data_IF_331221941601
#
_entry.id   IF_331221941601
#
_cell.length_a   1.000
_cell.length_b   1.000
_cell.length_c   1.000
_cell.angle_alpha   90.00
_cell.angle_beta   90.00
_cell.angle_gamma   90.00
#
_symmetry.space_group_name_H-M   'P 1'
#
loop_
_entity.id
_entity.type
_entity.pdbx_description
1 polymer ?
#
# COMPACT_ATOMS: atom_id res chain seq x y z
N UNK A 1 -51.87 21.62 -18.38
CA UNK A 1 -50.66 21.66 -17.67
C UNK A 1 -49.51 21.19 -17.30
N UNK A 2 -48.38 21.65 -17.81
CA UNK A 2 -46.94 20.84 -17.64
C UNK A 2 -46.32 20.24 -15.55
N UNK A 3 -46.34 20.03 -15.31
CA UNK A 3 -46.02 19.20 -13.73
C UNK A 3 -44.94 19.91 -13.92
N UNK A 4 -44.37 20.32 -12.71
CA UNK A 4 -43.22 21.76 -12.14
C UNK A 4 -42.51 20.39 -11.16
N UNK A 5 -42.47 19.32 -11.10
CA UNK A 5 -41.47 19.00 -10.38
C UNK A 5 -40.59 17.57 -10.54
N UNK A 6 -40.00 18.21 -11.48
CA UNK A 6 -38.47 17.53 -11.82
C UNK A 6 -37.56 18.59 -11.33
N UNK A 7 -37.34 18.44 -9.76
CA UNK A 7 -36.18 18.81 -9.60
C UNK A 7 -35.18 17.46 -9.52
N UNK A 8 -34.21 18.39 -10.16
CA UNK A 8 -32.56 17.88 -10.82
C UNK A 8 -32.16 17.36 -9.51
N UNK A 9 -31.10 16.56 -9.97
CA UNK A 9 -30.20 15.95 -8.59
C UNK A 9 -29.70 16.40 -7.95
N UNK A 10 -29.24 17.77 -8.48
CA UNK A 10 -28.44 18.97 -7.46
C UNK A 10 -29.39 19.48 -6.62
N UNK A 11 -30.56 19.28 -6.59
CA UNK A 11 -31.04 19.35 -5.10
C UNK A 11 -31.13 18.83 -4.22
N UNK A 12 -30.40 17.72 -3.91
CA UNK A 12 -30.02 16.63 -3.29
C UNK A 12 -28.29 16.66 -3.02
N UNK A 13 -27.84 17.68 -3.66
CA UNK A 13 -26.41 17.70 -3.22
C UNK A 13 -25.90 18.39 -2.54
N UNK A 14 -27.20 19.75 -2.24
CA UNK A 14 -26.92 20.83 -1.17
C UNK A 14 -27.63 20.42 -0.15
N UNK A 15 -27.52 19.81 0.34
CA UNK A 15 -27.95 19.17 1.63
C UNK A 15 -27.00 19.92 2.69
N UNK A 16 -27.19 21.45 3.67
CA UNK A 16 -26.28 21.49 4.15
C UNK A 16 -26.39 21.37 5.81
N UNK A 17 -27.34 20.38 6.14
CA UNK A 17 -27.25 19.26 7.14
C UNK A 17 -26.25 18.65 7.76
N UNK A 18 -25.40 17.99 5.99
CA UNK A 18 -24.52 17.01 6.73
C UNK A 18 -23.28 17.82 6.99
N UNK A 19 -23.12 18.41 7.85
CA UNK A 19 -21.84 18.71 8.83
C UNK A 19 -20.77 17.55 8.45
N UNK A 20 -20.06 17.47 7.88
CA UNK A 20 -18.83 16.44 8.43
C UNK A 20 -18.33 16.75 9.91
N UNK A 21 -18.87 16.66 10.79
CA UNK A 21 -18.18 16.48 12.38
C UNK A 21 -17.44 15.54 12.24
N UNK A 22 -16.13 15.32 12.18
CA UNK A 22 -15.11 14.40 12.27
C UNK A 22 -15.51 13.88 13.85
N UNK A 23 -16.46 12.82 14.18
CA UNK A 23 -16.66 12.47 15.01
C UNK A 23 -15.19 11.70 15.58
N UNK A 24 -15.02 12.51 16.95
CA UNK A 24 -13.67 11.81 17.90
C UNK A 24 -14.23 10.42 18.56
N UNK A 25 -14.18 9.13 17.67
CA UNK A 25 -14.96 7.88 17.64
C UNK A 25 -14.07 7.63 19.22
N UNK A 26 -14.48 7.45 20.44
CA UNK A 26 -13.79 7.02 22.09
C UNK A 26 -13.99 5.34 21.61
N UNK A 27 -12.84 4.92 21.47
CA UNK A 27 -12.77 3.68 21.74
C UNK A 27 -13.49 2.44 22.59
N UNK A 28 -14.72 2.19 22.25
CA UNK A 28 -14.97 0.98 23.33
C UNK A 28 -14.47 0.09 23.00
N UNK A 29 -13.83 -0.25 24.27
CA UNK A 29 -13.59 -1.90 24.56
C UNK A 29 -14.92 -2.46 25.09
N UNK A 30 -15.70 -3.44 24.26
CA UNK A 30 -16.28 -4.34 24.87
C UNK A 30 -15.61 -5.28 25.79
N UNK A 31 -16.24 -5.09 26.60
CA UNK A 31 -16.17 -6.26 27.98
C UNK A 31 -17.26 -7.27 28.06
N UNK A 32 -17.31 -8.34 27.14
CA UNK A 32 -18.22 -9.17 27.46
C UNK A 32 -18.10 -10.27 28.83
N UNK A 33 -18.47 -9.84 29.68
CA UNK A 33 -18.16 -11.07 31.06
C UNK A 33 -19.06 -12.57 30.61
N UNK A 34 -18.62 -13.64 30.96
CA UNK A 34 -18.63 -14.54 30.88
C UNK A 34 -18.62 -15.46 32.66
N UNK A 35 -19.86 -15.52 33.33
CA UNK A 35 -20.00 -15.82 34.34
C UNK A 35 -19.64 -17.69 34.03
N UNK A 36 -19.48 -18.35 34.77
CA UNK A 36 -19.29 -19.81 35.16
C UNK A 36 -19.56 -19.86 36.40
N UNK A 37 -20.75 -20.74 36.49
CA UNK A 37 -21.13 -21.05 38.11
C UNK A 37 -20.27 -22.97 37.85
N UNK A 38 -19.72 -22.73 39.48
CA UNK A 38 -18.93 -24.09 40.11
C UNK A 38 -19.74 -24.21 41.09
N UNK A 39 -19.81 -25.61 41.72
CA UNK A 39 -20.27 -25.95 42.58
C UNK A 39 -18.77 -26.32 43.57
N UNK A 40 -18.05 -25.70 44.91
CA UNK A 40 -17.60 -26.00 45.63
C UNK A 40 -17.96 -26.25 46.94
N UNK A 41 -17.98 -27.33 47.46
CA UNK A 41 -18.23 -27.97 49.31
C UNK A 41 -19.60 -27.70 49.27
N UNK A 42 -20.47 -27.70 48.27
CA UNK A 42 -21.85 -27.70 48.06
C UNK A 42 -22.41 -26.28 48.44
N UNK A 43 -21.66 -25.44 48.05
CA UNK A 43 -21.63 -23.45 47.69
C UNK A 43 -21.72 -23.55 46.33
N UNK A 44 -22.79 -22.76 45.57
CA UNK A 44 -22.56 -22.13 44.28
C UNK A 44 -22.03 -20.72 44.43
N UNK A 45 -20.83 -20.98 43.72
CA UNK A 45 -19.76 -19.84 43.59
C UNK A 45 -19.48 -19.55 42.17
N UNK A 46 -20.16 -17.93 41.65
CA UNK A 46 -20.50 -17.46 40.67
C UNK A 46 -18.51 -16.89 40.00
N UNK A 47 -17.89 -17.96 39.29
CA UNK A 47 -16.48 -17.27 38.84
C UNK A 47 -16.46 -16.42 37.48
N UNK A 48 -16.26 -14.95 37.85
CA UNK A 48 -16.24 -14.10 36.57
C UNK A 48 -14.52 -14.57 36.03
N UNK A 49 -15.23 -14.93 34.64
CA UNK A 49 -13.86 -15.43 34.27
C UNK A 49 -13.57 -14.11 33.22
N UNK A 50 -12.35 -13.03 33.11
CA UNK A 50 -12.59 -11.80 32.30
C UNK A 50 -11.41 -12.75 31.34
N UNK A 51 -12.11 -13.02 29.57
CA UNK A 51 -11.45 -13.26 29.00
C UNK A 51 -11.49 -12.30 27.58
N UNK A 52 -9.96 -11.59 27.63
CA UNK A 52 -9.87 -10.38 26.88
C UNK A 52 -9.69 -10.91 25.82
N UNK A 53 -10.77 -10.58 24.61
CA UNK A 53 -10.80 -11.24 23.64
C UNK A 53 -9.52 -10.11 22.90
N UNK A 54 -8.65 -9.58 22.26
CA UNK A 54 -8.13 -8.57 21.25
C UNK A 54 -8.67 -8.70 20.30
N UNK A 55 -10.00 -7.98 20.06
CA UNK A 55 -10.55 -8.17 18.81
C UNK A 55 -9.90 -6.85 17.97
N UNK A 56 -8.56 -6.68 17.39
CA UNK A 56 -7.04 -6.45 16.75
C UNK A 56 -8.37 -5.10 15.71
N UNK A 57 -8.17 -3.75 15.98
CA UNK A 57 -9.08 -2.86 14.96
C UNK A 57 -8.87 -3.34 13.40
N UNK A 58 -10.06 -3.56 13.57
CA UNK A 58 -10.13 -4.13 11.51
C UNK A 58 -10.77 -2.80 11.05
N UNK A 59 -10.02 -2.27 10.45
CA UNK A 59 -10.15 -1.24 8.81
C UNK A 59 -10.59 -1.58 8.21
N UNK A 60 -10.98 -0.81 6.80
CA UNK A 60 -11.62 -0.97 5.69
C UNK A 60 -9.93 -1.82 4.54
N UNK A 61 -8.99 -1.07 5.45
CA UNK A 61 -7.83 -1.66 4.69
C UNK A 61 -6.86 -2.61 5.45
N UNK A 62 -7.59 -2.85 6.59
CA UNK A 62 -6.67 -4.47 7.16
C UNK A 62 -7.23 -5.63 5.95
N UNK A 63 -7.77 -5.48 5.15
CA UNK A 63 -8.57 -7.10 4.36
C UNK A 63 -7.46 -5.96 2.79
N UNK A 64 -6.88 -5.37 3.17
CA UNK A 64 -6.30 -5.10 1.40
C UNK A 64 -5.14 -5.77 1.30
N UNK A 65 -5.50 -6.49 -0.03
CA UNK A 65 -4.61 -7.62 -0.53
C UNK A 65 -2.83 -6.19 -0.99
N UNK A 66 -3.31 -5.04 -1.35
CA UNK A 66 -2.37 -3.79 -1.96
C UNK A 66 -1.53 -3.53 -0.35
N UNK A 67 -1.42 -4.16 0.31
CA UNK A 67 -0.21 -3.85 1.69
C UNK A 67 1.37 -3.78 1.19
N UNK A 68 1.04 -3.41 0.04
CA UNK A 68 2.87 -3.57 -0.45
C UNK A 68 3.62 -2.39 0.28
N UNK A 69 4.70 -2.81 1.23
CA UNK A 69 4.97 -1.89 1.86
C UNK A 69 5.94 -0.52 0.35
N UNK A 70 6.18 0.54 0.41
CA UNK A 70 6.63 1.32 -0.59
C UNK A 70 7.77 1.27 -0.50
N UNK A 71 8.48 0.83 -1.74
CA UNK A 71 9.59 0.54 -2.03
C UNK A 71 10.86 1.57 -1.78
N UNK A 72 11.26 1.99 -0.98
CA UNK A 72 12.48 2.87 -0.62
C UNK A 72 13.77 2.99 -1.63
N UNK A 73 13.91 4.15 -2.23
CA UNK A 73 15.03 4.58 -3.50
C UNK A 73 15.59 5.21 -2.68
N UNK A 74 17.20 4.53 -2.59
CA UNK A 74 18.58 5.13 -2.25
C UNK A 74 19.04 5.66 -3.66
N UNK A 75 20.24 6.91 -3.34
CA UNK A 75 20.83 7.78 -4.04
C UNK A 75 21.68 7.06 -5.06
N UNK A 76 21.99 5.67 -4.45
CA UNK A 76 23.00 5.03 -5.31
C UNK A 76 22.04 3.38 -6.16
N UNK A 77 20.46 3.29 -5.15
CA UNK A 77 19.83 2.19 -5.98
C UNK A 77 19.51 3.29 -7.40
N UNK A 78 19.16 4.64 -7.38
CA UNK A 78 18.62 5.21 -8.42
C UNK A 78 19.71 5.34 -9.65
N UNK A 79 20.86 5.72 -8.97
CA UNK A 79 22.14 5.74 -9.82
C UNK A 79 22.42 4.15 -11.20
N UNK A 80 22.40 2.97 -10.19
CA UNK A 80 22.49 2.14 -10.68
C UNK A 80 21.43 1.49 -11.66
N UNK A 81 20.10 2.00 -11.44
CA UNK A 81 18.71 1.99 -12.48
C UNK A 81 19.19 2.43 -13.57
N UNK A 82 19.45 3.59 -13.44
CA UNK A 82 19.75 4.37 -14.63
C UNK A 82 21.12 3.93 -15.49
N UNK A 83 21.98 3.34 -14.98
CA UNK A 83 23.17 2.88 -15.43
C UNK A 83 22.92 1.84 -16.01
N UNK A 84 21.70 0.43 -15.46
CA UNK A 84 21.36 -0.60 -16.02
C UNK A 84 20.23 -0.40 -17.30
N UNK A 85 19.16 0.54 -17.09
CA UNK A 85 18.69 1.14 -18.02
C UNK A 85 19.44 1.44 -18.92
N UNK A 86 20.64 1.93 -19.25
CA UNK A 86 21.62 2.38 -20.27
C UNK A 86 22.16 1.00 -21.02
N UNK A 87 22.29 -0.02 -20.34
CA UNK A 87 23.14 -1.26 -20.66
C UNK A 87 21.98 -2.11 -21.36
N UNK A 88 21.32 -2.45 -20.29
CA UNK A 88 19.71 -3.79 -20.79
C UNK A 88 18.83 -3.23 -21.69
N UNK A 89 18.28 -1.62 -21.24
CA UNK A 89 17.11 -1.44 -21.72
C UNK A 89 15.83 -1.71 -20.67
N UNK A 90 14.56 -1.78 -21.51
CA UNK A 90 13.45 -2.16 -20.85
C UNK A 90 13.44 -3.07 -19.92
N UNK A 91 14.46 -4.21 -20.05
CA UNK A 91 14.00 -5.66 -19.79
C UNK A 91 14.48 -5.33 -17.87
N UNK A 92 13.31 -5.54 -17.59
CA UNK A 92 13.13 -5.30 -16.13
C UNK A 92 13.46 -6.88 -14.95
N UNK A 93 13.40 -7.43 -16.03
CA UNK A 93 13.81 -9.24 -15.72
C UNK A 93 15.56 -8.81 -15.48
N UNK A 94 16.39 -8.86 -16.09
CA UNK A 94 17.22 -8.65 -16.57
C UNK A 94 18.50 -7.78 -15.40
N UNK A 95 17.56 -6.21 -15.67
CA UNK A 95 17.67 -5.35 -14.66
C UNK A 95 17.68 -5.65 -13.08
N UNK A 96 16.48 -6.84 -12.11
CA UNK A 96 16.60 -7.40 -10.97
C UNK A 96 17.44 -8.24 -11.09
N UNK A 97 18.56 -8.60 -11.42
CA UNK A 97 19.48 -9.28 -11.26
C UNK A 97 20.55 -8.64 -10.83
N UNK A 98 20.69 -6.66 -10.74
CA UNK A 98 21.15 -5.82 -10.23
C UNK A 98 20.67 -5.87 -8.73
N UNK A 99 20.11 -6.10 -8.20
CA UNK A 99 19.27 -5.96 -6.85
C UNK A 99 18.42 -6.63 -6.43
N UNK A 100 18.87 -7.34 -5.16
CA UNK A 100 18.86 -8.59 -4.31
C UNK A 100 17.81 -8.19 -3.48
N UNK A 101 17.25 -6.84 -2.87
CA UNK A 101 16.02 -6.47 -2.08
C UNK A 101 14.76 -5.61 -2.88
N UNK A 102 15.12 -6.01 -4.18
CA UNK A 102 14.00 -5.41 -5.53
C UNK A 102 13.29 -6.25 -5.94
N UNK A 103 12.27 -6.42 -6.34
CA UNK A 103 10.92 -7.29 -7.46
C UNK A 103 11.41 -6.69 -8.94
N UNK A 104 11.21 -7.21 -9.91
CA UNK A 104 10.87 -7.22 -11.32
C UNK A 104 10.05 -5.51 -11.13
N UNK A 105 8.60 -6.01 -10.62
CA UNK A 105 7.71 -5.28 -10.23
C UNK A 105 7.87 -3.53 -9.67
N UNK A 106 8.72 -3.64 -8.77
CA UNK A 106 9.39 -2.43 -8.09
C UNK A 106 10.11 -1.98 -9.26
N UNK A 107 10.70 -2.63 -10.01
CA UNK A 107 11.39 -1.49 -11.32
C UNK A 107 10.72 -1.17 -12.32
N UNK A 108 9.80 -1.82 -12.92
CA UNK A 108 8.73 -0.95 -13.47
C UNK A 108 7.87 0.02 -12.59
N UNK A 109 7.38 -0.05 -11.67
CA UNK A 109 6.94 0.84 -11.03
C UNK A 109 7.52 2.36 -11.36
N UNK A 110 9.12 1.20 -10.87
CA UNK A 110 10.16 2.79 -10.53
C UNK A 110 10.23 3.76 -12.36
N UNK A 111 10.36 3.07 -13.25
CA UNK A 111 10.08 3.33 -14.32
C UNK A 111 9.18 4.37 -14.84
N UNK A 112 7.69 3.80 -14.34
CA UNK A 112 6.75 4.37 -14.70
C UNK A 112 6.80 5.61 -13.80
N UNK A 113 7.44 5.69 -12.84
CA UNK A 113 7.02 6.90 -11.82
C UNK A 113 7.78 7.80 -12.49
N UNK A 114 9.25 7.20 -12.49
CA UNK A 114 10.00 8.26 -13.86
C UNK A 114 9.62 8.93 -14.92
N UNK A 115 9.29 8.01 -15.58
CA UNK A 115 8.91 8.65 -17.01
C UNK A 115 7.66 9.64 -16.84
N UNK A 116 7.25 9.43 -15.59
CA UNK A 116 5.65 10.79 -15.11
C UNK A 116 6.40 11.77 -14.94
N UNK A 117 7.81 11.67 -13.94
CA UNK A 117 8.77 12.95 -13.17
C UNK A 117 9.48 13.26 -14.74
N UNK A 118 9.66 12.59 -15.37
CA UNK A 118 11.10 13.30 -16.14
C UNK A 118 10.85 12.29 -17.40
N UNK A 119 10.33 12.53 -17.89
CA UNK A 119 9.75 11.64 -19.66
C UNK A 119 11.19 12.22 -20.55
N UNK A 120 11.40 12.89 -20.40
CA UNK A 120 12.90 13.63 -21.16
C UNK A 120 14.16 13.12 -20.70
N UNK A 121 14.79 13.22 -19.54
CA UNK A 121 15.75 12.15 -19.45
C UNK A 121 15.46 10.95 -19.73
N UNK A 122 14.52 9.99 -19.48
CA UNK A 122 14.08 8.95 -19.97
C UNK A 122 14.37 8.63 -20.93
N UNK A 123 13.63 9.17 -21.92
CA UNK A 123 14.17 8.81 -23.27
C UNK A 123 15.52 9.12 -23.21
N UNK A 124 16.03 10.02 -23.11
CA UNK A 124 17.33 10.57 -23.36
C UNK A 124 18.39 8.87 -23.11
N UNK A 125 18.29 8.23 -22.62
CA UNK A 125 18.67 6.91 -21.78
C UNK A 125 18.41 5.98 -22.49
N UNK A 126 17.14 6.42 -23.09
CA UNK A 126 16.78 4.76 -23.95
C UNK A 126 17.38 5.17 -25.52
N UNK A 127 17.32 6.21 -25.54
CA UNK A 127 18.20 7.01 -27.32
C UNK A 127 19.49 6.57 -27.09
N UNK A 128 20.23 6.33 -25.92
CA UNK A 128 21.60 6.33 -25.94
C UNK A 128 22.27 4.64 -25.58
N UNK A 129 21.29 3.75 -26.09
CA UNK A 129 21.38 1.88 -25.70
C UNK A 129 22.63 2.26 -26.07
N UNK A 130 23.36 1.10 -25.57
CA UNK A 130 24.84 0.85 -25.77
C UNK A 130 24.65 -0.50 -26.46
N UNK A 131 25.21 -1.28 -26.85
CA UNK A 131 25.55 -2.59 -27.55
C UNK A 131 25.32 -3.60 -26.23
N UNK A 132 24.59 -4.23 -25.74
CA UNK A 132 24.58 -4.96 -24.52
C UNK A 132 26.17 -5.67 -24.44
N UNK A 133 26.64 -5.65 -23.49
CA UNK A 133 27.96 -5.83 -23.31
C UNK A 133 27.79 -6.29 -21.74
N UNK A 134 27.74 -7.76 -21.57
CA UNK A 134 27.74 -8.70 -20.63
C UNK A 134 28.75 -8.35 -19.31
N UNK A 135 30.25 -8.08 -19.80
CA UNK A 135 31.46 -7.96 -19.19
C UNK A 135 31.00 -6.61 -18.54
N UNK A 136 30.40 -5.61 -18.84
CA UNK A 136 29.76 -4.44 -18.34
C UNK A 136 28.55 -4.11 -17.13
N UNK A 137 27.80 -5.50 -17.31
CA UNK A 137 27.16 -5.63 -16.98
C UNK A 137 27.34 -6.43 -15.42
N UNK A 138 28.09 -7.18 -15.70
CA UNK A 138 28.89 -8.33 -14.19
C UNK A 138 29.52 -7.08 -13.55
N UNK A 139 30.53 -6.51 -14.01
CA UNK A 139 31.11 -5.13 -13.45
C UNK A 139 29.82 -4.44 -12.17
N UNK A 140 28.91 -3.73 -12.84
CA UNK A 140 27.96 -3.29 -12.04
C UNK A 140 27.39 -4.28 -11.03
N UNK A 141 26.85 -5.57 -10.66
CA UNK A 141 26.33 -6.46 -10.30
C UNK A 141 27.57 -6.87 -9.45
N UNK A 142 28.99 -7.18 -9.57
CA UNK A 142 29.97 -7.32 -8.33
C UNK A 142 30.50 -6.11 -7.67
N UNK A 143 29.80 -5.38 -7.52
CA UNK A 143 30.22 -4.00 -7.26
C UNK A 143 29.89 -3.91 -5.82
#
# INVERSE_FOLDING_TARGET
MRNSDDHDLTYYCNNYNFKTTKSNTQKHQSQQTTSSIQVVDGHIVVLEKQEKLDEGIVTSSTYSKNKAIRVKWTKEENDLFFKGLSLVGCDFSMLNLLFENKTRKNLRDKYKSEMRKRPSFVKNILECIKEFNKEDFNKLRDK
#
